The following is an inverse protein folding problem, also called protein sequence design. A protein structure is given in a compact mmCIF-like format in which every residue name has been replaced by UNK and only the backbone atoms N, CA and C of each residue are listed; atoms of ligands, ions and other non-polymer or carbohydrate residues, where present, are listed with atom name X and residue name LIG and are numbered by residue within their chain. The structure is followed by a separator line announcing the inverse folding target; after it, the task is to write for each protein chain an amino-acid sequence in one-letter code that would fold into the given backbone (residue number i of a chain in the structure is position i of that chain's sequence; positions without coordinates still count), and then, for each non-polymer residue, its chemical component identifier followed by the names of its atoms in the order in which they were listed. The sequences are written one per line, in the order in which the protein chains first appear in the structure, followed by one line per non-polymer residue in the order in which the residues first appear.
data_IF_738719834819
#
_entry.id   IF_738719834819
#
_cell.length_a   1.000
_cell.length_b   1.000
_cell.length_c   1.000
_cell.angle_alpha   90.00
_cell.angle_beta   90.00
_cell.angle_gamma   90.00
#
_symmetry.space_group_name_H-M   'P 1'
#
loop_
_entity.id
_entity.type
_entity.pdbx_description
1 polymer ?
#
# COMPACT_ATOMS: atom_id res chain seq x y z
N UNK A 1 2.24 6.27 -42.27
CA UNK A 1 0.99 5.88 -41.64
C UNK A 1 1.59 4.90 -40.36
N UNK A 2 2.30 5.47 -39.66
CA UNK A 2 3.31 4.67 -38.55
C UNK A 2 3.19 5.80 -37.16
N UNK A 3 3.17 6.78 -36.93
CA UNK A 3 2.98 7.47 -35.40
C UNK A 3 1.62 7.10 -34.98
N UNK A 4 0.42 7.41 -35.80
CA UNK A 4 -0.98 6.78 -34.74
C UNK A 4 -0.65 5.53 -34.12
N UNK A 5 -0.10 4.58 -34.02
CA UNK A 5 0.06 3.45 -33.55
C UNK A 5 0.67 3.13 -32.18
N UNK A 6 1.49 4.12 -32.41
CA UNK A 6 2.37 4.43 -31.11
C UNK A 6 1.91 5.03 -30.03
N UNK A 7 1.68 6.38 -30.94
CA UNK A 7 0.89 7.57 -29.93
C UNK A 7 -0.59 6.81 -28.99
N UNK A 8 -0.82 5.92 -30.22
CA UNK A 8 -2.70 5.39 -29.78
C UNK A 8 -2.35 4.40 -28.42
N UNK A 9 -0.87 3.39 -28.17
CA UNK A 9 -0.79 2.80 -27.55
C UNK A 9 0.23 3.50 -25.94
N UNK A 10 0.38 4.21 -26.65
CA UNK A 10 1.09 5.32 -25.30
C UNK A 10 -0.13 6.13 -24.73
N UNK A 11 -1.05 6.74 -25.28
CA UNK A 11 -2.19 7.17 -24.93
C UNK A 11 -3.09 5.92 -24.00
N UNK A 12 -3.35 4.90 -24.54
CA UNK A 12 -3.68 3.49 -23.90
C UNK A 12 -3.23 2.77 -22.37
N UNK A 13 -2.16 3.02 -22.73
CA UNK A 13 -1.28 2.86 -21.41
C UNK A 13 -1.07 4.05 -20.45
N UNK A 14 -1.19 5.69 -20.89
CA UNK A 14 -1.37 6.53 -19.63
C UNK A 14 -3.02 6.58 -19.42
N UNK A 15 -4.01 6.28 -19.71
CA UNK A 15 -5.02 6.22 -19.71
C UNK A 15 -5.86 4.70 -18.58
N UNK A 16 -5.22 3.75 -18.93
CA UNK A 16 -5.20 2.43 -18.79
C UNK A 16 -4.24 2.11 -17.36
N UNK A 17 -3.32 2.72 -18.00
CA UNK A 17 -2.72 2.48 -16.52
C UNK A 17 -2.57 3.66 -15.47
N UNK A 18 -3.66 4.57 -15.24
CA UNK A 18 -4.34 5.31 -14.27
C UNK A 18 -3.92 4.41 -13.12
N UNK A 19 -3.04 4.55 -12.29
CA UNK A 19 -2.90 4.01 -10.96
C UNK A 19 -4.68 4.55 -9.79
N UNK A 20 -5.52 4.31 -11.04
CA UNK A 20 -7.08 5.01 -9.86
C UNK A 20 -6.70 3.36 -8.53
N UNK A 21 -6.25 3.72 -7.79
CA UNK A 21 -5.96 3.79 -6.11
C UNK A 21 -8.05 4.45 -6.15
N UNK A 22 -8.42 3.99 -5.22
CA UNK A 22 -10.28 3.98 -4.94
C UNK A 22 -10.21 5.80 -5.05
N UNK A 23 -11.51 6.07 -5.98
CA UNK A 23 -12.01 7.33 -6.22
C UNK A 23 -12.15 7.63 -4.85
N UNK A 24 -11.72 9.49 -4.79
CA UNK A 24 -12.53 10.09 -3.88
C UNK A 24 -13.84 10.22 -3.77
N UNK A 25 -14.44 10.00 -4.96
CA UNK A 25 -16.14 9.59 -4.57
C UNK A 25 -16.31 8.25 -3.62
N UNK A 26 -15.77 7.30 -4.01
CA UNK A 26 -15.83 6.03 -3.03
C UNK A 26 -15.23 6.26 -1.78
N UNK A 27 -14.34 7.45 -1.38
CA UNK A 27 -14.15 7.27 -0.37
C UNK A 27 -15.31 8.03 0.23
N UNK A 28 -15.34 9.08 0.12
CA UNK A 28 -16.38 10.01 0.41
C UNK A 28 -18.15 9.41 0.64
N UNK A 29 -18.22 8.36 -0.47
CA UNK A 29 -19.54 7.85 0.30
C UNK A 29 -19.46 6.64 0.84
N UNK A 30 -18.46 6.11 1.15
CA UNK A 30 -18.11 5.21 2.55
C UNK A 30 -17.82 5.41 3.48
N UNK A 31 -17.42 6.98 3.71
CA UNK A 31 -16.90 7.34 4.62
C UNK A 31 -17.37 7.41 5.77
N UNK A 32 -18.34 7.74 6.24
CA UNK A 32 -19.46 7.88 6.81
C UNK A 32 -19.90 6.09 7.73
N UNK A 33 -19.88 5.30 7.14
CA UNK A 33 -20.41 4.29 7.52
C UNK A 33 -20.17 3.32 8.22
N UNK A 34 -19.01 3.36 8.86
CA UNK A 34 -18.23 2.38 9.49
C UNK A 34 -18.52 2.75 10.96
N UNK A 35 -19.31 1.76 11.71
CA UNK A 35 -19.85 1.75 12.99
C UNK A 35 -18.49 1.92 14.47
N UNK A 36 -17.48 0.76 13.80
CA UNK A 36 -15.97 0.75 14.61
C UNK A 36 -15.67 1.89 14.76
N UNK A 37 -15.23 2.18 13.98
CA UNK A 37 -14.48 3.62 13.39
C UNK A 37 -15.25 5.15 14.40
N UNK A 38 -16.44 4.99 14.35
CA UNK A 38 -16.95 6.18 14.98
C UNK A 38 -17.43 6.34 15.91
N UNK A 39 -17.76 4.73 16.32
CA UNK A 39 -17.88 5.01 17.79
C UNK A 39 -16.80 4.57 19.32
N UNK A 40 -15.67 4.62 18.44
CA UNK A 40 -14.69 4.49 19.64
C UNK A 40 -13.30 5.73 19.20
N UNK A 41 -13.64 6.35 18.26
CA UNK A 41 -12.52 7.65 17.95
C UNK A 41 -13.45 8.68 17.78
N UNK A 42 -14.75 8.97 17.64
CA UNK A 42 -15.71 10.05 17.67
C UNK A 42 -14.81 11.73 18.01
N UNK A 43 -14.06 11.50 18.97
CA UNK A 43 -13.71 13.11 19.48
C UNK A 43 -12.35 13.22 18.87
N UNK A 44 -11.71 11.94 18.19
CA UNK A 44 -10.52 12.17 17.18
C UNK A 44 -11.02 12.30 15.42
N UNK A 45 -12.42 12.18 15.20
CA UNK A 45 -12.52 12.43 13.67
C UNK A 45 -12.88 13.88 13.52
N UNK A 46 -12.49 14.63 12.37
CA UNK A 46 -13.17 15.84 11.62
C UNK A 46 -13.77 15.23 10.22
N UNK A 47 -14.66 15.96 9.53
CA UNK A 47 -14.98 15.79 8.01
C UNK A 47 -14.37 17.08 7.56
N UNK A 48 -13.82 17.02 6.20
CA UNK A 48 -13.16 17.89 5.37
C UNK A 48 -13.53 17.68 3.87
N UNK A 49 -14.05 18.28 3.46
CA UNK A 49 -14.32 18.18 1.88
C UNK A 49 -15.66 17.08 1.66
N UNK A 50 -16.45 16.64 2.84
CA UNK A 50 -16.99 15.49 2.83
C UNK A 50 -15.83 14.06 2.88
N UNK A 51 -14.68 14.40 3.50
CA UNK A 51 -13.75 12.62 3.44
C UNK A 51 -13.66 12.63 5.38
N UNK A 52 -13.90 11.73 5.94
CA UNK A 52 -13.40 11.74 7.57
C UNK A 52 -11.96 11.73 7.45
N UNK A 53 -11.47 12.50 8.50
CA UNK A 53 -9.93 12.29 8.74
C UNK A 53 -9.78 12.19 10.38
N UNK A 54 -8.39 11.65 10.53
CA UNK A 54 -8.05 11.45 11.92
C UNK A 54 -6.89 12.23 12.14
N UNK A 55 -6.75 13.31 12.75
CA UNK A 55 -5.24 14.20 12.53
C UNK A 55 -5.76 14.81 11.29
N UNK A 56 -4.22 14.38 10.56
CA UNK A 56 -4.09 14.48 8.99
C UNK A 56 -4.00 13.30 7.83
N UNK A 57 -4.69 11.99 8.31
CA UNK A 57 -4.71 11.11 7.67
C UNK A 57 -6.49 10.49 7.67
N UNK A 58 -6.91 10.27 5.90
CA UNK A 58 -7.75 10.11 5.72
C UNK A 58 -8.19 8.46 6.33
N UNK A 59 -9.45 8.27 6.69
CA UNK A 59 -10.34 7.43 7.32
C UNK A 59 -10.37 6.47 6.48
N UNK A 60 -10.14 5.29 6.53
CA UNK A 60 -10.74 4.20 5.22
C UNK A 60 -11.70 3.34 5.85
N UNK A 61 -12.94 3.27 5.04
CA UNK A 61 -13.83 2.49 5.58
C UNK A 61 -13.64 1.13 5.49
N UNK A 62 -14.56 0.32 6.04
CA UNK A 62 -14.08 -1.32 5.85
C UNK A 62 -14.31 -2.07 4.66
N UNK A 63 -15.41 -1.40 3.61
CA UNK A 63 -15.10 -1.43 2.24
C UNK A 63 -14.01 -1.73 1.51
N UNK A 64 -13.20 -0.27 1.43
CA UNK A 64 -12.25 0.03 1.12
C UNK A 64 -10.83 -0.33 1.42
N UNK A 65 -10.82 -0.79 2.81
CA UNK A 65 -9.38 -1.32 3.09
C UNK A 65 -9.02 -2.51 2.53
N UNK A 66 -9.70 -3.05 1.89
CA UNK A 66 -8.99 -4.59 0.69
C UNK A 66 -8.06 -3.48 -0.30
N UNK A 67 -8.85 -2.89 -1.02
CA UNK A 67 -8.33 -1.63 -2.19
C UNK A 67 -7.22 -0.88 -1.83
N UNK A 68 -6.84 -0.16 -0.92
CA UNK A 68 -6.14 0.59 0.05
C UNK A 68 -4.91 -0.29 -0.13
N UNK A 69 -4.88 -1.33 0.74
CA UNK A 69 -4.08 -2.63 1.02
C UNK A 69 -3.22 -3.01 -0.20
N UNK A 70 -4.13 -3.37 -1.47
CA UNK A 70 -3.60 -3.69 -2.83
C UNK A 70 -2.97 -2.64 -2.77
N UNK A 71 -2.82 -1.53 -3.22
CA UNK A 71 -1.73 -0.25 -3.54
C UNK A 71 -1.09 -0.22 -3.11
N UNK A 72 -0.97 -0.24 -1.56
CA UNK A 72 0.10 0.05 -0.79
C UNK A 72 1.35 -0.99 -1.18
N UNK A 73 0.59 -2.32 -1.42
CA UNK A 73 1.59 -3.65 -1.75
C UNK A 73 1.74 -3.86 -3.17
N UNK A 74 1.72 -2.75 -4.06
CA UNK A 74 2.13 -2.71 -5.72
C UNK A 74 3.47 -2.58 -5.46
N UNK A 75 4.00 -3.20 -6.76
CA UNK A 75 5.57 -3.53 -6.62
C UNK A 75 6.32 -4.71 -5.63
N UNK A 76 5.62 -5.27 -4.47
CA UNK A 76 6.21 -5.89 -3.63
C UNK A 76 7.05 -5.53 -2.41
N UNK A 77 6.62 -4.13 -2.15
CA UNK A 77 7.93 -3.44 -1.41
C UNK A 77 8.22 -3.65 -0.22
N UNK A 78 8.00 -5.07 1.03
CA UNK A 78 7.68 -5.67 1.82
C UNK A 78 7.03 -5.02 2.57
N UNK A 79 7.34 -5.46 4.33
CA UNK A 79 6.49 -5.31 5.02
C UNK A 79 6.44 -3.57 5.65
N UNK A 80 7.66 -3.58 6.20
CA UNK A 80 8.51 -2.30 6.42
C UNK A 80 7.80 -0.93 5.12
N UNK A 81 8.09 -1.04 3.98
CA UNK A 81 7.53 -0.44 3.21
C UNK A 81 6.30 0.19 2.91
N UNK A 82 5.37 -1.15 2.95
CA UNK A 82 4.02 -1.17 2.87
C UNK A 82 3.39 -0.64 4.30
N UNK A 83 3.58 -1.07 5.20
CA UNK A 83 3.27 0.36 6.39
C UNK A 83 3.63 1.59 6.49
N UNK A 84 5.15 2.22 6.20
CA UNK A 84 4.85 3.13 5.43
C UNK A 84 4.51 4.60 5.07
N UNK A 85 3.99 3.58 4.12
CA UNK A 85 3.20 4.20 2.83
C UNK A 85 1.56 4.25 3.82
N UNK A 86 1.02 3.31 4.44
CA UNK A 86 -0.10 3.38 4.95
C UNK A 86 0.21 4.35 5.91
N UNK A 87 0.59 4.38 6.62
CA UNK A 87 1.34 5.61 8.18
C UNK A 87 0.95 6.78 7.39
N UNK A 88 1.42 7.12 6.48
CA UNK A 88 1.79 8.59 5.61
C UNK A 88 0.39 9.43 5.17
N UNK A 89 -0.48 8.38 5.14
CA UNK A 89 -1.83 8.64 4.10
C UNK A 89 -3.46 8.36 4.27
N UNK A 90 -3.17 7.48 5.39
CA UNK A 90 -4.51 6.76 5.80
C UNK A 90 -4.18 6.12 7.35
N UNK A 91 -5.70 5.68 7.57
CA UNK A 91 -5.94 5.60 8.94
C UNK A 91 -6.81 4.46 8.83
N UNK A 92 -7.10 3.42 9.54
CA UNK A 92 -8.11 2.79 10.44
C UNK A 92 -7.53 1.55 11.48
N UNK A 93 -8.69 1.10 12.35
CA UNK A 93 -8.10 0.64 13.36
C UNK A 93 -7.12 -0.87 13.18
N UNK A 94 -6.36 -1.18 13.21
CA UNK A 94 -5.06 -2.11 13.32
C UNK A 94 -4.50 -2.54 11.39
N UNK A 95 -4.76 -1.52 10.70
CA UNK A 95 -4.09 -1.33 9.68
C UNK A 95 -2.75 -1.85 9.46
N UNK A 96 -2.21 -1.60 10.37
CA UNK A 96 -0.66 -2.29 10.57
C UNK A 96 -0.55 -4.15 10.35
N UNK A 97 -1.93 -4.37 11.01
CA UNK A 97 -2.34 -5.99 11.08
C UNK A 97 -2.39 -6.45 9.85
N UNK A 98 -3.53 -5.52 9.09
CA UNK A 98 -4.18 -6.54 8.16
C UNK A 98 -2.98 -5.95 6.77
N UNK A 99 -1.82 -5.11 6.84
CA UNK A 99 -0.80 -5.49 6.28
C UNK A 99 -0.08 -6.71 6.53
N UNK A 100 0.58 -6.86 7.35
CA UNK A 100 1.26 -8.17 7.85
C UNK A 100 0.37 -9.19 7.50
N UNK A 101 -0.89 -9.75 7.51
CA UNK A 101 -1.53 -10.39 6.84
C UNK A 101 -1.45 -10.75 5.28
N UNK A 102 -1.86 -9.23 4.77
CA UNK A 102 -1.44 -9.30 2.67
C UNK A 102 -0.37 -9.56 2.89
N UNK A 103 1.02 -9.30 3.39
CA UNK A 103 2.07 -9.62 3.15
C UNK A 103 2.17 -11.16 3.49
N UNK A 104 1.95 -11.73 4.58
CA UNK A 104 2.16 -13.02 4.41
C UNK A 104 1.50 -13.74 3.67
N UNK A 105 0.40 -13.54 3.28
CA UNK A 105 -0.65 -14.51 2.37
C UNK A 105 0.31 -14.32 0.88
N UNK A 106 1.00 -13.11 0.67
CA UNK A 106 1.49 -13.19 -0.80
C UNK A 106 2.41 -14.27 -0.92
N UNK A 107 2.73 -14.44 -2.29
CA UNK A 107 3.25 -15.77 -2.56
C UNK A 107 4.58 -14.87 -3.33
N UNK A 108 4.59 -13.90 -3.61
CA UNK A 108 6.60 -13.42 -3.84
C UNK A 108 6.61 -12.48 -2.58
N UNK A 109 6.18 -12.18 -1.79
CA UNK A 109 6.82 -11.27 -0.81
C UNK A 109 7.41 -12.66 0.45
N UNK A 110 6.36 -13.71 0.77
CA UNK A 110 6.93 -15.39 1.27
C UNK A 110 8.09 -15.49 1.25
N UNK A 111 8.06 -15.46 -0.82
CA UNK A 111 9.69 -16.19 -1.05
C UNK A 111 10.76 -14.88 -0.68
N UNK A 112 10.62 -14.23 -0.69
CA UNK A 112 11.95 -13.29 -0.43
C UNK A 112 12.33 -12.86 0.93
N UNK A 113 11.25 -13.21 1.92
CA UNK A 113 11.33 -13.41 3.42
C UNK A 113 11.43 -14.39 3.67
N UNK A 114 12.09 -15.66 2.91
CA UNK A 114 12.63 -16.78 3.32
C UNK A 114 13.99 -16.65 4.03
N UNK A 115 14.13 -16.99 5.23
CA UNK A 115 15.36 -16.79 5.89
C UNK A 115 16.64 -18.10 5.65
N UNK A 116 16.88 -17.99 4.13
CA UNK A 116 18.61 -18.44 3.88
C UNK A 116 19.11 -17.46 4.68
N UNK A 117 20.44 -18.04 5.28
CA UNK A 117 21.16 -17.18 5.51
C UNK A 117 21.79 -17.03 4.53
N UNK A 118 22.84 -15.76 4.61
CA UNK A 118 23.73 -15.62 2.82
C UNK A 118 24.64 -16.42 3.53
N UNK A 119 24.96 -17.49 2.65
CA UNK A 119 26.01 -18.12 2.89
C UNK A 119 27.42 -17.43 3.66
N UNK A 120 27.75 -18.34 4.65
CA UNK A 120 28.30 -17.51 5.39
C UNK A 120 29.86 -17.42 4.80
N UNK A 121 30.21 -16.56 4.77
CA UNK A 121 31.31 -14.63 4.21
C UNK A 121 32.47 -15.88 4.65
N UNK A 122 33.47 -16.60 3.69
CA UNK A 122 34.53 -17.58 3.60
C UNK A 122 35.70 -16.14 3.63
N UNK A 123 36.20 -16.41 4.37
CA UNK A 123 37.50 -15.67 4.61
C UNK A 123 38.27 -15.75 3.89
N UNK A 124 38.68 -14.83 2.54
CA UNK A 124 39.83 -15.17 1.73
C UNK A 124 40.85 -15.44 2.30
N UNK A 125 41.88 -16.37 1.80
CA UNK A 125 43.40 -16.36 2.30
C UNK A 125 44.03 -15.25 1.97
N UNK A 126 44.94 -14.94 3.03
CA UNK A 126 46.11 -13.71 3.03
C UNK A 126 47.00 -13.93 1.58
N UNK A 127 46.99 -13.12 0.77
CA UNK A 127 48.16 -13.44 -0.01
C UNK A 127 49.38 -13.74 0.55
N UNK A 128 50.43 -14.58 0.26
CA UNK A 128 51.51 -15.07 1.46
C UNK A 128 52.68 -14.25 1.02
N UNK A 129 52.68 -12.92 -0.23
CA UNK A 129 53.17 -12.09 -0.27
C UNK A 129 52.68 -10.76 -0.67
N UNK A 130 53.67 -9.58 -0.23
CA UNK A 130 52.87 -8.13 -0.43
C UNK A 130 53.05 -8.28 -2.12
#
# INVERSE_FOLDING_TARGET
MSANKIENYIHQVVEEAKPTAISLRDIIDCSAEDPEIIMLFENELCFYEGILLRGTRIVIPNKLRRKVLMAAHEGDPGIVLMKARLRTKVWWPRYDKDAENLVKSCKGCTLVSAPYPPNPLKRRELPNKP
#
